data_IF_384730835423
#
_entry.id   IF_384730835423
#
_cell.length_a   1.000
_cell.length_b   1.000
_cell.length_c   1.000
_cell.angle_alpha   90.00
_cell.angle_beta   90.00
_cell.angle_gamma   90.00
#
_symmetry.space_group_name_H-M   'P 1'
#
loop_
_entity.id
_entity.type
_entity.pdbx_description
1 polymer ?
#
# COMPACT_ATOMS: atom_id res chain seq x y z
N UNK A 1 -7.48 -6.96 4.65
CA UNK A 1 -7.72 -5.89 3.23
C UNK A 1 -8.95 -5.36 3.01
N UNK A 2 -10.18 -6.15 2.66
CA UNK A 2 -11.40 -5.59 1.52
C UNK A 2 -11.76 -3.95 3.02
N UNK A 3 -11.66 -5.15 4.49
CA UNK A 3 -12.24 -3.36 5.30
C UNK A 3 -11.66 -2.17 5.41
N UNK A 4 -10.25 -2.36 5.23
CA UNK A 4 -9.01 -1.48 5.16
C UNK A 4 -9.38 -0.82 4.38
N UNK A 5 -9.98 -1.01 3.36
CA UNK A 5 -9.74 -0.40 2.07
C UNK A 5 -11.35 0.71 2.22
N UNK A 6 -12.29 -0.35 2.48
CA UNK A 6 -13.50 0.48 2.87
C UNK A 6 -13.39 1.93 4.43
N UNK A 7 -12.84 1.39 4.89
CA UNK A 7 -12.42 2.44 5.98
C UNK A 7 -10.98 3.79 5.03
N UNK A 8 -10.20 3.10 4.31
CA UNK A 8 -9.63 4.40 3.24
C UNK A 8 -11.10 5.07 2.66
N UNK A 9 -11.78 4.69 1.94
CA UNK A 9 -13.12 5.55 1.03
C UNK A 9 -13.64 6.05 2.12
N UNK A 10 -13.74 5.58 3.52
CA UNK A 10 -14.31 6.65 4.39
C UNK A 10 -13.61 7.96 5.02
N UNK A 11 -12.16 8.12 4.60
CA UNK A 11 -11.38 8.48 4.92
C UNK A 11 -10.44 8.65 5.88
N UNK A 12 -9.81 7.56 6.47
CA UNK A 12 -9.23 6.84 7.34
C UNK A 12 -8.07 7.46 7.23
N UNK A 13 -6.93 7.56 8.14
CA UNK A 13 -5.88 7.72 7.66
C UNK A 13 -4.77 6.03 7.84
N UNK A 14 -3.93 6.79 6.28
CA UNK A 14 -3.52 5.38 5.90
C UNK A 14 -2.29 4.90 7.09
N UNK A 15 -1.66 5.57 7.26
CA UNK A 15 -0.67 5.35 8.05
C UNK A 15 -1.07 4.09 9.20
N UNK A 16 -2.52 5.08 10.12
CA UNK A 16 -2.93 4.14 11.42
C UNK A 16 -3.34 2.83 10.66
N UNK A 17 -4.46 3.05 9.23
CA UNK A 17 -4.29 1.54 8.96
C UNK A 17 -3.32 0.06 8.46
N UNK A 18 -1.93 1.09 8.15
CA UNK A 18 -0.83 0.44 8.08
C UNK A 18 -0.55 0.00 10.01
N UNK A 19 -0.32 0.80 10.85
CA UNK A 19 -0.07 0.01 12.00
C UNK A 19 -1.34 -0.92 12.27
N UNK A 20 -2.78 -1.39 11.78
CA UNK A 20 -3.64 -1.59 12.50
C UNK A 20 -3.99 -3.07 11.39
N UNK A 21 -3.21 -3.00 10.12
CA UNK A 21 -3.46 -4.05 8.60
C UNK A 21 -1.86 -5.01 8.75
N UNK A 22 -1.29 -4.14 8.59
CA UNK A 22 0.50 -4.83 8.21
C UNK A 22 0.77 -5.67 8.34
N UNK A 23 0.47 -6.89 8.41
CA UNK A 23 1.53 -8.16 8.49
C UNK A 23 3.09 -8.13 8.20
N UNK A 24 3.37 -6.67 7.70
CA UNK A 24 4.94 -6.51 7.54
C UNK A 24 5.97 -6.11 8.69
N UNK A 25 6.92 -6.99 9.22
CA UNK A 25 7.60 -6.17 9.83
C UNK A 25 8.33 -4.66 9.75
N UNK A 26 7.89 -4.29 11.09
CA UNK A 26 8.23 -2.49 11.00
C UNK A 26 7.85 -1.40 10.36
N UNK A 27 6.88 -1.85 9.05
CA UNK A 27 5.39 -1.35 8.64
C UNK A 27 5.22 -0.52 9.53
N UNK A 28 4.61 -0.30 10.26
CA UNK A 28 3.94 0.54 11.73
C UNK A 28 4.96 1.80 11.96
N UNK A 29 6.38 1.04 12.28
CA UNK A 29 7.28 2.29 12.35
C UNK A 29 8.08 3.46 11.01
N UNK A 30 7.85 3.07 9.75
CA UNK A 30 7.99 3.89 8.94
C UNK A 30 6.27 3.97 7.90
N UNK A 31 5.15 3.83 8.62
CA UNK A 31 4.49 4.42 8.11
C UNK A 31 3.94 3.73 6.71
N UNK A 32 4.82 2.59 7.03
CA UNK A 32 4.53 1.61 5.30
C UNK A 32 5.39 2.32 4.54
N UNK A 33 6.18 3.46 4.64
CA UNK A 33 6.58 3.93 3.27
C UNK A 33 7.57 2.90 3.09
N UNK A 34 7.70 2.90 1.98
CA UNK A 34 8.68 1.97 1.05
C UNK A 34 9.90 3.05 0.79
N UNK A 35 9.72 4.58 0.95
CA UNK A 35 10.71 5.59 0.25
C UNK A 35 10.85 5.57 -1.60
N UNK A 36 11.58 6.08 -2.28
CA UNK A 36 11.42 5.96 -3.39
C UNK A 36 11.89 4.32 -4.04
N UNK A 37 11.43 3.82 -4.73
CA UNK A 37 11.02 2.34 -5.27
C UNK A 37 11.55 2.82 -6.90
N UNK A 38 12.00 1.58 -7.61
CA UNK A 38 11.88 1.61 -9.04
C UNK A 38 11.22 0.22 -9.01
N UNK A 39 10.68 -0.21 -10.64
CA UNK A 39 10.31 -1.10 -10.94
C UNK A 39 10.59 -2.65 -10.92
N UNK A 40 12.20 -2.41 -10.61
CA UNK A 40 12.98 -3.57 -10.27
C UNK A 40 13.10 -4.14 -8.42
N UNK A 41 12.03 -2.97 -8.10
CA UNK A 41 12.80 -3.01 -6.74
C UNK A 41 11.62 -4.04 -5.86
N UNK A 42 10.30 -4.13 -6.61
CA UNK A 42 9.06 -4.80 -6.52
C UNK A 42 8.42 -6.05 -7.21
N UNK A 43 7.59 -6.62 -6.54
CA UNK A 43 7.14 -7.73 -7.73
C UNK A 43 6.70 -7.10 -8.57
N UNK A 44 6.59 -7.53 -9.57
CA UNK A 44 5.80 -6.76 -11.20
C UNK A 44 4.17 -6.44 -11.07
N UNK A 45 3.31 -7.32 -10.06
CA UNK A 45 1.62 -7.17 -9.96
C UNK A 45 1.95 -5.56 -9.09
N UNK A 46 2.64 -5.40 -7.65
CA UNK A 46 2.95 -4.33 -6.94
C UNK A 46 3.72 -3.41 -7.80
N UNK A 47 4.42 -3.08 -8.75
CA UNK A 47 4.97 -2.19 -9.50
C UNK A 47 4.11 -1.85 -10.86
N UNK A 48 3.32 -2.58 -10.81
CA UNK A 48 1.84 -2.11 -12.13
C UNK A 48 1.02 -1.52 -11.64
N UNK A 49 0.58 -1.69 -10.45
CA UNK A 49 -0.19 -1.34 -9.76
C UNK A 49 0.47 0.31 -8.83
N UNK A 50 1.36 0.45 -8.47
CA UNK A 50 2.26 1.37 -7.83
C UNK A 50 2.96 2.60 -8.94
N UNK A 51 2.93 2.43 -10.54
CA UNK A 51 3.25 3.03 -11.22
C UNK A 51 2.05 3.31 -11.91
N UNK A 52 0.96 2.76 -11.97
CA UNK A 52 -0.43 3.37 -12.62
C UNK A 52 -1.16 4.65 -11.70
N UNK A 53 -0.88 4.18 -10.47
CA UNK A 53 -1.39 5.36 -9.43
C UNK A 53 -1.04 6.30 -9.55
N UNK A 54 -1.89 7.94 -9.54
CA UNK A 54 -1.89 9.45 -9.41
C UNK A 54 -1.52 9.57 -7.84
N UNK A 55 -0.19 10.65 -7.72
CA UNK A 55 -0.05 11.30 -6.51
C UNK A 55 -1.30 11.30 -5.25
N UNK A 56 -0.96 10.28 -4.32
CA UNK A 56 -1.97 10.65 -3.05
C UNK A 56 -3.25 9.54 -3.51
N UNK A 57 -3.10 9.07 -4.92
CA UNK A 57 -3.97 7.89 -5.05
C UNK A 57 -3.74 6.43 -4.62
N UNK A 58 -4.99 5.54 -3.90
CA UNK A 58 -4.51 4.53 -2.87
C UNK A 58 -5.20 3.45 -4.33
N UNK A 59 -4.40 2.67 -4.38
CA UNK A 59 -5.05 1.18 -5.14
C UNK A 59 -6.00 0.51 -4.66
N UNK A 60 -6.67 0.19 -5.86
CA UNK A 60 -7.54 -1.68 -5.07
C UNK A 60 -6.68 -2.56 -4.60
N UNK A 61 -7.16 -3.74 -3.98
CA UNK A 61 -6.37 -4.69 -3.33
C UNK A 61 -5.77 -5.43 -4.27
N UNK A 62 -4.47 -5.05 -4.41
CA UNK A 62 -3.55 -6.16 -5.25
C UNK A 62 -3.02 -7.29 -4.70
N UNK A 63 -3.25 -8.62 -5.39
CA UNK A 63 -2.85 -10.13 -5.29
C UNK A 63 -1.19 -10.04 -5.50
N UNK A 64 0.02 -10.21 -4.64
CA UNK A 64 1.25 -11.19 -5.11
C UNK A 64 1.09 -12.30 -4.08
N UNK A 65 2.31 -13.13 -4.73
CA UNK A 65 2.80 -14.10 -4.00
C UNK A 65 3.21 -13.56 -2.78
N UNK A 66 2.96 -12.98 -1.66
CA UNK A 66 3.39 -12.38 0.00
C UNK A 66 1.67 -12.35 0.30
N UNK A 67 0.77 -12.20 0.05
CA UNK A 67 -0.59 -12.27 0.02
C UNK A 67 -1.07 -10.95 -0.83
N UNK A 68 -1.80 -10.21 0.10
CA UNK A 68 -2.73 -8.95 -0.22
C UNK A 68 -2.24 -7.51 0.13
N UNK A 69 -1.99 -6.44 -0.97
CA UNK A 69 -1.75 -5.28 -0.69
C UNK A 69 -2.55 -4.37 -0.92
N UNK A 70 -2.18 -3.22 -0.40
CA UNK A 70 -3.20 -1.59 -0.59
C UNK A 70 -1.88 -0.80 -0.45
N UNK A 71 -1.80 -0.07 -1.73
CA UNK A 71 -0.40 0.98 -2.17
C UNK A 71 -1.42 2.08 -2.18
N UNK A 72 -0.56 3.40 -1.40
CA UNK A 72 -0.54 4.66 -1.46
C UNK A 72 0.37 4.94 -2.90
N UNK A 73 0.24 5.48 -3.38
CA UNK A 73 1.40 6.56 -3.89
C UNK A 73 1.51 8.09 -3.46
N UNK A 74 2.79 8.46 -3.18
CA UNK A 74 3.32 10.01 -2.31
C UNK A 74 3.35 10.71 -3.03
N UNK A 75 4.17 10.53 -4.33
CA UNK A 75 4.59 11.13 -5.41
C UNK A 75 4.25 10.33 -6.56
#
# INVERSE_FOLDING_TARGET
>A
MLEARGKLQEGADFDALVSDYSDEAGAASRAGSLGSIERGDVLPPFADAAFELEANQVSDVVETKYGFHLILRTE
#
